data_IF_855351857023
#
_entry.id   IF_855351857023
#
_cell.length_a   1.000
_cell.length_b   1.000
_cell.length_c   1.000
_cell.angle_alpha   90.00
_cell.angle_beta   90.00
_cell.angle_gamma   90.00
#
_symmetry.space_group_name_H-M   'P 1'
#
loop_
_entity.id
_entity.type
_entity.pdbx_description
1 polymer ?
#
# COMPACT_ATOMS: atom_id res chain seq x y z
N UNK A 1 14.35 -22.52 2.15
CA UNK A 1 12.98 -23.32 2.04
C UNK A 1 12.74 -23.06 0.32
N UNK A 2 12.76 -24.41 -0.84
CA UNK A 2 12.78 -24.41 -2.11
C UNK A 2 11.60 -23.41 -2.45
N UNK A 3 11.40 -22.86 -3.37
CA UNK A 3 10.05 -22.19 -4.05
C UNK A 3 9.52 -23.28 -4.39
N UNK A 4 7.91 -22.97 -4.49
CA UNK A 4 7.59 -23.98 -5.52
C UNK A 4 7.88 -23.61 -7.34
N UNK A 5 8.38 -24.52 -7.99
CA UNK A 5 8.83 -24.50 -9.09
C UNK A 5 7.41 -24.92 -9.75
N UNK A 6 6.71 -24.11 -10.78
CA UNK A 6 5.58 -24.05 -11.49
C UNK A 6 6.07 -24.88 -13.13
N UNK A 7 5.28 -25.63 -13.48
CA UNK A 7 5.41 -26.03 -15.26
C UNK A 7 5.05 -24.57 -15.90
N UNK A 8 5.82 -24.82 -17.21
CA UNK A 8 5.29 -24.15 -18.27
C UNK A 8 3.33 -23.81 -18.10
N UNK A 9 2.16 -24.21 -18.16
CA UNK A 9 1.47 -24.61 -17.47
C UNK A 9 0.58 -23.97 -16.42
N UNK A 10 1.60 -23.74 -15.49
CA UNK A 10 1.29 -23.27 -14.15
C UNK A 10 0.68 -24.07 -12.73
N UNK A 11 1.41 -25.70 -13.06
CA UNK A 11 1.04 -26.12 -12.04
C UNK A 11 2.02 -26.24 -11.09
N UNK A 12 1.80 -26.58 -9.90
CA UNK A 12 2.93 -26.91 -8.45
C UNK A 12 3.55 -27.87 -8.60
N UNK A 13 4.68 -28.33 -8.94
CA UNK A 13 5.63 -29.54 -9.18
C UNK A 13 5.66 -29.59 -7.36
N UNK A 14 5.44 -30.75 -7.12
CA UNK A 14 4.84 -31.38 -5.74
C UNK A 14 3.74 -30.60 -4.83
N UNK A 15 2.66 -30.13 -5.10
CA UNK A 15 1.49 -29.56 -4.36
C UNK A 15 0.24 -30.97 -4.88
N UNK A 16 -0.62 -30.70 -3.59
CA UNK A 16 -2.02 -31.71 -3.86
C UNK A 16 -2.58 -30.56 -4.83
N UNK A 17 -3.71 -31.24 -5.74
CA UNK A 17 -4.55 -30.49 -6.54
C UNK A 17 -5.67 -29.45 -5.48
N UNK A 18 -5.62 -29.72 -4.34
CA UNK A 18 -6.46 -28.97 -3.40
C UNK A 18 -5.57 -27.34 -3.04
N UNK A 19 -4.06 -27.20 -2.86
CA UNK A 19 -3.78 -26.26 -2.42
C UNK A 19 -3.45 -25.88 -4.12
N UNK A 20 -3.24 -26.18 -5.36
CA UNK A 20 -3.56 -25.63 -6.58
C UNK A 20 -4.98 -24.98 -7.16
N UNK A 21 -5.75 -25.45 -6.45
CA UNK A 21 -6.85 -25.15 -6.44
C UNK A 21 -7.26 -23.32 -5.64
N UNK A 22 -6.53 -23.66 -4.56
CA UNK A 22 -6.99 -22.77 -3.18
C UNK A 22 -5.86 -22.05 -3.95
N UNK A 23 -4.64 -21.93 -4.48
CA UNK A 23 -3.79 -20.65 -4.82
C UNK A 23 -4.39 -20.12 -5.82
N UNK A 24 -5.49 -20.55 -6.82
CA UNK A 24 -5.84 -19.95 -8.31
C UNK A 24 -7.03 -19.18 -7.64
N UNK A 25 -7.62 -19.83 -6.96
CA UNK A 25 -9.70 -19.30 -6.47
C UNK A 25 -9.11 -17.92 -5.12
N UNK A 26 -8.56 -18.64 -4.68
CA UNK A 26 -8.11 -17.59 -3.17
C UNK A 26 -7.97 -16.32 -3.59
N UNK A 27 -7.48 -16.07 -4.65
CA UNK A 27 -6.96 -14.35 -5.06
C UNK A 27 -8.64 -13.91 -5.85
N UNK A 28 -8.94 -14.36 -6.31
CA UNK A 28 -9.71 -14.58 -7.67
C UNK A 28 -11.23 -13.99 -6.61
N UNK A 29 -11.68 -14.96 -5.95
CA UNK A 29 -12.54 -14.56 -5.04
C UNK A 29 -12.70 -13.24 -3.88
N UNK A 30 -11.06 -13.33 -3.54
CA UNK A 30 -10.61 -12.35 -2.58
C UNK A 30 -10.98 -10.99 -3.45
N UNK A 31 -10.27 -11.21 -4.70
CA UNK A 31 -10.50 -9.68 -5.37
C UNK A 31 -11.78 -9.41 -5.78
N UNK A 32 -12.88 -10.38 -6.06
CA UNK A 32 -14.80 -9.61 -6.59
C UNK A 32 -14.86 -9.54 -4.95
N UNK A 33 -14.88 -9.97 -3.69
CA UNK A 33 -15.32 -9.76 -2.38
C UNK A 33 -15.24 -8.13 -2.55
N UNK A 34 -13.69 -8.36 -2.40
CA UNK A 34 -12.95 -6.47 -2.44
C UNK A 34 -13.58 -5.62 -3.12
N UNK A 35 -13.61 -6.03 -4.79
CA UNK A 35 -14.63 -5.08 -5.03
C UNK A 35 -16.24 -4.87 -5.06
N UNK A 36 -16.44 -5.69 -4.98
CA UNK A 36 -18.20 -5.83 -4.78
C UNK A 36 -18.25 -4.97 -2.98
N UNK A 37 -17.58 -5.32 -2.36
CA UNK A 37 -17.68 -4.31 -0.98
C UNK A 37 -17.13 -2.67 -1.40
N UNK A 38 -15.89 -2.62 -2.26
CA UNK A 38 -15.63 -1.05 -2.48
C UNK A 38 -16.73 -0.62 -2.98
N UNK A 39 -17.83 -1.26 -4.52
CA UNK A 39 -18.52 -0.52 -4.56
C UNK A 39 -19.90 -0.57 -3.87
N UNK A 40 -19.85 -1.16 -2.97
CA UNK A 40 -20.95 -0.55 -1.54
C UNK A 40 -20.52 0.61 -0.60
N UNK A 41 -19.33 0.97 -0.85
CA UNK A 41 -18.93 2.12 0.18
C UNK A 41 -18.98 3.74 -0.51
N UNK A 42 -19.37 4.48 0.07
CA UNK A 42 -20.04 6.15 -0.08
C UNK A 42 -18.35 6.91 -0.58
N UNK A 43 -17.67 6.70 -1.15
CA UNK A 43 -16.49 7.38 -1.28
C UNK A 43 -16.43 8.64 -0.94
N UNK A 44 -15.43 9.90 -0.38
CA UNK A 44 -14.98 10.88 0.13
C UNK A 44 -14.13 10.97 -0.06
N UNK A 45 -13.26 12.04 -0.65
CA UNK A 45 -11.76 12.65 -0.44
C UNK A 45 -11.69 13.96 0.29
N UNK A 46 -10.52 13.93 1.10
CA UNK A 46 -10.01 15.03 2.15
C UNK A 46 -8.82 15.33 1.24
N UNK A 47 -8.65 16.97 0.86
CA UNK A 47 -7.21 17.56 0.39
C UNK A 47 -6.99 16.28 -0.92
N UNK A 48 -7.73 16.14 -1.92
CA UNK A 48 -7.39 15.19 -2.99
C UNK A 48 -6.24 16.03 -3.40
N UNK A 49 -6.47 17.76 -3.35
CA UNK A 49 -5.72 18.36 -4.64
C UNK A 49 -4.10 18.00 -3.89
N UNK A 50 -3.34 17.32 -2.91
CA UNK A 50 -2.32 17.72 -2.38
C UNK A 50 -1.59 16.39 -3.40
N UNK A 51 -2.65 14.94 -3.69
CA UNK A 51 -2.52 14.18 -4.59
C UNK A 51 -2.16 14.81 -6.30
N UNK A 52 -3.19 15.29 -6.41
CA UNK A 52 -3.39 15.94 -7.52
C UNK A 52 -2.65 16.72 -8.29
N UNK A 53 -2.02 17.77 -7.76
CA UNK A 53 -0.62 18.64 -7.48
C UNK A 53 0.32 18.23 -7.90
N UNK A 54 0.87 17.09 -6.92
CA UNK A 54 1.96 15.87 -7.46
C UNK A 54 1.99 15.23 -8.60
N UNK A 55 0.77 15.00 -9.10
CA UNK A 55 0.45 14.51 -10.28
C UNK A 55 0.70 15.10 -12.03
N UNK A 56 -0.02 16.64 -10.62
CA UNK A 56 0.20 17.17 -12.53
C UNK A 56 1.68 17.80 -12.83
N UNK A 57 2.55 18.04 -11.83
CA UNK A 57 4.06 18.38 -11.76
C UNK A 57 4.64 17.26 -12.14
N UNK A 58 4.76 16.02 -12.39
CA UNK A 58 4.96 14.78 -12.62
C UNK A 58 5.99 14.67 -11.09
N UNK A 59 5.47 14.99 -10.42
CA UNK A 59 6.37 14.50 -9.26
C UNK A 59 6.21 13.30 -8.66
N UNK A 60 7.21 12.31 -8.71
CA UNK A 60 7.25 10.63 -8.00
C UNK A 60 6.58 10.59 -6.53
N UNK A 61 5.24 9.80 -6.85
CA UNK A 61 5.28 9.48 -5.22
C UNK A 61 4.86 8.44 -4.46
N UNK A 62 5.34 8.81 -3.43
CA UNK A 62 5.10 7.73 -1.99
C UNK A 62 3.97 7.58 -1.59
N UNK A 63 3.18 6.59 -1.75
CA UNK A 63 1.68 7.09 -0.54
C UNK A 63 2.06 6.09 0.63
N UNK A 64 1.99 6.67 1.45
CA UNK A 64 2.49 6.02 2.98
C UNK A 64 1.25 6.21 3.79
N UNK A 65 0.88 4.98 4.45
CA UNK A 65 -0.16 4.67 5.06
C UNK A 65 0.37 3.76 5.89
N UNK A 66 -0.82 3.57 7.27
CA UNK A 66 -0.34 2.57 8.23
C UNK A 66 -1.17 0.91 7.48
N UNK A 67 -0.46 -0.20 8.29
CA UNK A 67 -0.60 -1.38 7.14
C UNK A 67 -2.23 -1.58 8.02
N UNK A 68 -2.65 -1.30 9.01
CA UNK A 68 -3.98 -1.97 9.23
C UNK A 68 -5.55 -0.89 8.52
N UNK A 69 -4.74 0.19 7.93
CA UNK A 69 -5.41 1.01 6.78
C UNK A 69 -5.25 0.16 5.44
N UNK A 70 -4.64 -0.71 4.95
CA UNK A 70 -4.36 -1.48 3.42
C UNK A 70 -5.59 -1.83 3.05
N UNK A 71 -6.44 -2.15 3.54
CA UNK A 71 -7.72 -2.86 1.97
C UNK A 71 -8.47 -2.38 1.77
N UNK A 72 -8.86 -0.95 1.80
CA UNK A 72 -9.66 -0.42 1.08
C UNK A 72 -7.84 0.78 0.52
N UNK A 73 -6.95 1.13 0.54
CA UNK A 73 -6.06 2.12 0.15
C UNK A 73 -6.29 1.49 -1.84
N UNK A 74 -6.27 0.80 -2.59
CA UNK A 74 -6.33 0.85 -3.46
C UNK A 74 -7.62 2.52 -3.92
N UNK A 75 -8.44 2.57 -3.32
CA UNK A 75 -9.24 3.97 -3.59
C UNK A 75 -8.40 4.96 -3.53
N UNK A 76 -7.23 5.13 -2.99
CA UNK A 76 -6.64 6.09 -2.54
C UNK A 76 -5.37 6.87 -3.97
N UNK A 77 -5.56 5.67 -4.97
CA UNK A 77 -4.70 6.33 -6.06
C UNK A 77 -6.03 6.13 -7.07
N UNK A 78 -5.58 7.50 -8.22
CA UNK A 78 -6.45 7.06 -9.83
C UNK A 78 -5.84 5.92 -10.47
N UNK A 79 -6.76 4.65 -11.23
CA UNK A 79 -6.40 3.75 -11.35
C UNK A 79 -6.25 4.12 -13.14
N UNK A 80 -6.61 5.57 -13.40
CA UNK A 80 -6.61 6.28 -14.60
C UNK A 80 -5.38 7.65 -14.28
N UNK A 81 -4.30 7.66 -13.88
CA UNK A 81 -3.35 8.82 -13.20
C UNK A 81 -2.56 8.40 -14.79
N UNK A 82 -3.09 8.23 -15.95
CA UNK A 82 -2.21 8.02 -17.21
C UNK A 82 -2.35 9.88 -17.80
N UNK A 83 -1.65 10.58 -17.07
CA UNK A 83 -1.13 11.51 -18.28
C UNK A 83 0.28 12.17 -17.36
N UNK A 84 1.18 12.13 -18.59
CA UNK A 84 2.45 11.94 -18.43
C UNK A 84 3.53 10.97 -17.80
N UNK A 85 3.39 9.83 -19.20
CA UNK A 85 4.29 8.57 -18.31
C UNK A 85 4.12 7.72 -17.33
N UNK A 86 3.05 7.83 -16.38
CA UNK A 86 3.25 7.23 -15.06
C UNK A 86 2.80 6.03 -15.44
N UNK A 87 2.93 5.20 -15.19
CA UNK A 87 2.36 3.43 -15.46
C UNK A 87 1.08 3.23 -13.76
N UNK A 88 1.79 3.66 -13.21
CA UNK A 88 0.58 3.89 -11.78
C UNK A 88 1.20 3.61 -10.54
N UNK A 89 0.37 2.49 -9.38
CA UNK A 89 1.15 2.71 -8.22
C UNK A 89 1.81 0.91 -8.27
N UNK A 90 2.54 0.88 -7.92
CA UNK A 90 3.27 -0.58 -7.26
C UNK A 90 3.19 -0.66 -6.00
N UNK A 91 2.87 -1.82 -5.18
CA UNK A 91 3.49 -1.99 -3.79
C UNK A 91 4.67 -3.24 -3.56
N UNK A 92 5.36 -3.14 -2.93
CA UNK A 92 5.95 -4.63 -2.05
C UNK A 92 5.34 -5.54 -1.38
N UNK A 93 5.35 -6.81 -2.24
CA UNK A 93 5.03 -7.89 -1.78
C UNK A 93 5.97 -8.89 -1.12
N UNK A 94 5.79 -9.69 -0.26
CA UNK A 94 6.72 -10.69 0.47
C UNK A 94 6.86 -11.63 -0.60
N UNK A 95 7.40 -12.62 -0.28
CA UNK A 95 7.90 -13.79 -1.81
C UNK A 95 7.40 -15.04 -0.73
N UNK A 96 6.58 -14.76 0.61
CA UNK A 96 5.73 -15.50 0.65
C UNK A 96 4.60 -16.45 -0.15
N UNK A 97 4.13 -17.18 0.66
CA UNK A 97 2.53 -17.86 -0.24
C UNK A 97 1.59 -16.70 -0.14
N UNK A 98 1.53 -16.04 1.45
CA UNK A 98 0.67 -14.91 1.43
C UNK A 98 0.59 -13.93 0.73
N UNK A 99 2.19 -13.44 0.90
CA UNK A 99 2.60 -12.14 -0.16
C UNK A 99 1.80 -12.13 -1.91
N UNK A 100 1.96 -13.63 -2.21
CA UNK A 100 1.77 -14.16 -3.87
C UNK A 100 0.28 -14.26 -3.94
N UNK A 101 -0.43 -14.37 -3.17
CA UNK A 101 -2.08 -14.21 -2.94
C UNK A 101 -2.40 -12.93 -2.80
N UNK A 102 -1.41 -11.73 -1.98
CA UNK A 102 -2.42 -10.55 -2.00
C UNK A 102 -1.90 -9.91 -3.35
N UNK A 103 -0.22 -10.29 -3.54
CA UNK A 103 -0.34 -10.07 -4.96
C UNK A 103 -1.24 -9.83 -6.20
N UNK A 104 -1.23 -11.25 -6.17
CA UNK A 104 -2.24 -11.90 -7.39
C UNK A 104 -3.81 -11.16 -6.62
N UNK A 105 -4.28 -10.40 -5.66
CA UNK A 105 -5.61 -10.06 -5.61
C UNK A 105 -5.44 -8.26 -5.95
N UNK A 106 -4.43 -8.02 -5.38
CA UNK A 106 -4.53 -6.19 -6.36
C UNK A 106 -3.92 -6.20 -7.76
N UNK A 107 -3.92 -7.32 -8.19
CA UNK A 107 -3.58 -7.21 -9.56
C UNK A 107 -4.82 -6.65 -10.52
N UNK A 108 -5.84 -7.47 -9.59
CA UNK A 108 -7.13 -6.96 -10.34
C UNK A 108 -7.60 -5.55 -10.19
N UNK A 109 -6.81 -5.11 -8.84
CA UNK A 109 -6.88 -3.02 -9.05
C UNK A 109 -6.36 -2.28 -9.88
N UNK A 110 -5.50 -2.91 -10.93
CA UNK A 110 -4.19 -2.48 -11.66
C UNK A 110 -3.19 -1.93 -10.67
N UNK A 111 -2.99 -2.18 -9.65
CA UNK A 111 -1.53 -2.07 -8.46
C UNK A 111 -1.07 -3.31 -8.93
N UNK A 112 0.77 -2.67 -9.58
CA UNK A 112 1.74 -3.65 -9.67
C UNK A 112 2.49 -3.68 -8.45
N UNK A 113 2.68 -5.40 -8.35
CA UNK A 113 3.46 -5.95 -7.12
C UNK A 113 5.16 -6.51 -7.27
N UNK A 114 6.08 -5.97 -6.91
CA UNK A 114 6.84 -6.30 -6.40
C UNK A 114 7.27 -7.27 -5.73
N UNK A 115 8.13 -8.27 -5.78
CA UNK A 115 8.19 -9.37 -5.15
C UNK A 115 9.58 -9.35 -4.52
N UNK A 116 9.67 -8.63 -3.10
CA UNK A 116 10.42 -8.44 -1.85
C UNK A 116 10.25 -8.28 -0.95
N UNK A 117 10.89 -8.10 -0.01
CA UNK A 117 11.25 -8.37 1.62
C UNK A 117 11.71 -7.34 2.02
N UNK A 118 11.12 -6.03 2.86
CA UNK A 118 11.95 -5.36 3.59
C UNK A 118 13.07 -5.57 4.45
N UNK A 119 12.19 -6.74 5.16
CA UNK A 119 13.21 -7.69 6.14
C UNK A 119 14.44 -8.65 5.86
N UNK A 120 14.11 -9.48 4.76
CA UNK A 120 15.12 -10.07 4.40
C UNK A 120 15.87 -9.97 3.92
N UNK A 121 15.74 -8.74 3.32
CA UNK A 121 17.04 -7.67 2.19
C UNK A 121 16.32 -6.32 1.98
N UNK A 122 16.66 -6.13 3.18
CA UNK A 122 16.05 -4.22 3.03
C UNK A 122 17.03 -3.50 1.90
N UNK A 123 18.20 -3.91 1.57
CA UNK A 123 19.10 -3.39 0.23
C UNK A 123 18.58 -3.49 -0.81
N UNK A 124 18.24 -4.94 -0.94
CA UNK A 124 17.99 -5.35 -2.51
C UNK A 124 16.47 -4.84 -2.83
N UNK A 125 15.63 -4.67 -1.26
CA UNK A 125 13.92 -4.32 -1.81
C UNK A 125 14.07 -2.23 -2.29
N UNK A 126 14.74 -1.75 -1.63
CA UNK A 126 15.44 -0.62 -1.73
C UNK A 126 15.65 -0.36 -3.09
N UNK A 127 16.30 -1.01 -3.68
CA UNK A 127 17.16 -0.78 -4.98
C UNK A 127 15.69 -0.98 -6.48
N UNK A 128 14.82 -1.95 -6.07
CA UNK A 128 14.09 -2.53 -6.47
C UNK A 128 12.63 -1.60 -6.55
N UNK A 129 12.88 -0.73 -4.77
CA UNK A 129 11.58 -0.02 -5.37
C UNK A 129 12.31 1.40 -6.01
N UNK A 130 13.44 1.78 -5.95
CA UNK A 130 14.35 2.58 -6.60
C UNK A 130 14.06 2.68 -8.15
N UNK A 131 14.38 1.14 -9.00
CA UNK A 131 14.13 0.85 -10.12
C UNK A 131 12.66 0.75 -10.30
N UNK A 132 11.90 0.69 -9.93
CA UNK A 132 10.21 0.74 -9.82
C UNK A 132 10.11 2.15 -10.41
N UNK A 133 10.53 3.31 -9.35
CA UNK A 133 10.41 4.75 -9.22
C UNK A 133 10.68 5.19 -10.92
N UNK A 134 12.05 5.10 -11.18
CA UNK A 134 12.91 5.73 -12.51
C UNK A 134 12.23 4.85 -13.47
N UNK A 135 11.08 3.59 -13.76
CA UNK A 135 10.45 3.28 -14.53
C UNK A 135 9.15 3.57 -14.82
N UNK A 136 8.86 4.68 -14.17
CA UNK A 136 7.60 5.52 -14.23
C UNK A 136 6.72 5.02 -13.10
N UNK A 137 6.53 4.44 -12.02
CA UNK A 137 5.52 4.11 -11.06
C UNK A 137 5.95 4.65 -9.53
N UNK A 138 4.00 5.12 -9.28
CA UNK A 138 4.39 5.85 -7.91
C UNK A 138 4.16 4.47 -7.41
N UNK A 139 4.79 4.41 -5.85
CA UNK A 139 4.70 3.35 -4.88
C UNK A 139 3.94 3.35 -3.85
N UNK A 140 2.60 2.19 -3.27
CA UNK A 140 2.32 2.81 -1.95
C UNK A 140 3.03 1.39 -1.02
N UNK A 141 3.13 2.31 0.39
CA UNK A 141 3.71 1.18 1.30
C UNK A 141 3.43 1.69 2.24
N UNK A 142 3.83 0.72 3.37
CA UNK A 142 3.33 0.80 4.85
C UNK A 142 4.56 0.88 5.56
N UNK A 143 4.89 2.01 6.18
CA UNK A 143 5.97 1.99 6.75
C UNK A 143 6.18 1.49 7.60
N UNK A 144 5.15 1.05 8.07
CA UNK A 144 5.53 0.18 9.85
C UNK A 144 5.98 -1.20 9.64
N UNK A 145 5.72 -1.75 8.30
CA UNK A 145 6.11 -3.37 7.75
C UNK A 145 4.94 -4.41 7.28
N UNK A 146 5.10 -5.22 7.28
CA UNK A 146 4.42 -6.60 7.22
C UNK A 146 4.75 -7.27 8.78
N UNK A 147 5.75 -6.69 9.67
CA UNK A 147 6.06 -7.30 10.94
C UNK A 147 5.81 -6.53 12.01
N UNK A 148 5.40 -5.19 12.18
CA UNK A 148 5.36 -4.26 12.67
C UNK A 148 6.76 -3.49 13.38
N UNK A 149 6.98 -2.83 14.58
CA UNK A 149 5.88 -2.73 15.97
C UNK A 149 4.44 -1.37 14.78
N UNK A 150 3.26 -1.93 15.24
CA UNK A 150 2.39 -1.10 14.09
C UNK A 150 2.55 0.66 14.33
N UNK A 151 1.90 1.18 13.81
CA UNK A 151 2.26 2.67 13.87
C UNK A 151 3.77 3.14 14.25
N UNK A 152 4.62 2.43 13.78
CA UNK A 152 5.76 3.17 13.77
C UNK A 152 6.35 2.98 12.86
N UNK A 153 6.84 3.95 11.83
CA UNK A 153 7.51 4.05 10.67
C UNK A 153 9.05 3.66 10.26
N UNK A 154 9.62 3.09 10.05
CA UNK A 154 11.20 2.62 9.44
C UNK A 154 11.94 3.63 8.45
N UNK A 155 13.05 3.68 9.02
CA UNK A 155 13.65 4.48 7.75
C UNK A 155 13.93 3.95 6.67
N UNK A 156 13.37 3.20 6.03
CA UNK A 156 13.47 2.65 4.40
C UNK A 156 12.33 3.18 3.75
N UNK A 157 11.40 4.06 4.18
CA UNK A 157 10.87 4.94 3.23
C UNK A 157 11.33 6.35 3.16
N UNK A 158 12.23 6.62 4.12
CA UNK A 158 12.73 8.17 4.48
C UNK A 158 13.73 8.19 3.21
N UNK A 159 14.55 6.81 3.27
CA UNK A 159 15.67 6.21 2.54
C UNK A 159 15.53 6.24 1.09
N UNK A 160 13.91 5.58 0.81
CA UNK A 160 13.45 5.71 -0.43
C UNK A 160 13.23 7.01 -1.35
N UNK A 161 12.74 7.89 -0.34
CA UNK A 161 12.22 9.43 -1.10
C UNK A 161 13.50 10.18 -1.09
N UNK A 162 14.64 10.07 -0.40
CA UNK A 162 16.06 10.59 -0.32
C UNK A 162 16.50 10.21 -1.52
N UNK A 163 17.14 9.23 -2.17
CA UNK A 163 17.17 8.56 -3.02
C UNK A 163 16.83 8.44 -4.60
N UNK A 164 14.98 8.83 -4.66
CA UNK A 164 14.82 8.91 -5.80
C UNK A 164 14.12 10.25 -5.93
N UNK A 165 13.88 11.04 -4.86
CA UNK A 165 13.35 12.40 -4.94
C UNK A 165 11.88 12.10 -5.09
N UNK A 166 11.39 11.16 -4.76
CA UNK A 166 10.29 11.10 -4.66
C UNK A 166 9.62 12.03 -3.03
N UNK A 167 8.46 12.29 -3.65
CA UNK A 167 7.58 12.93 -2.27
C UNK A 167 7.07 12.05 -1.43
N UNK A 168 6.50 11.94 -0.11
CA UNK A 168 6.06 11.35 0.76
C UNK A 168 4.58 12.15 1.00
N UNK A 169 3.64 11.45 0.20
CA UNK A 169 2.21 11.88 0.99
C UNK A 169 1.81 10.62 2.00
N UNK A 170 1.15 11.04 3.17
CA UNK A 170 0.67 10.10 3.70
C UNK A 170 -0.72 10.58 3.62
N UNK A 171 -1.17 9.26 3.68
CA UNK A 171 -2.95 8.63 3.50
C UNK A 171 -3.28 8.31 4.70
N UNK A 172 -4.41 8.39 4.74
CA UNK A 172 -5.60 7.65 6.37
C UNK A 172 -7.06 7.61 5.20
N UNK A 173 -7.56 6.30 5.33
CA UNK A 173 -8.65 5.96 5.29
C UNK A 173 -9.38 5.51 6.16
N UNK A 174 -10.73 6.26 6.43
CA UNK A 174 -11.66 5.68 7.89
C UNK A 174 -12.71 5.11 7.10
N UNK A 175 -13.44 4.95 8.21
CA UNK A 175 -14.82 4.20 7.88
C UNK A 175 -15.48 4.73 8.64
N UNK A 176 -17.20 4.84 9.19
CA UNK A 176 -18.25 5.25 9.89
C UNK A 176 -18.48 3.90 10.32
N UNK A 177 -18.72 3.03 9.69
CA UNK A 177 -18.75 1.43 10.05
C UNK A 177 -17.67 0.15 9.64
N UNK A 178 -17.43 -0.39 10.90
CA UNK A 178 -16.57 -1.31 10.25
C UNK A 178 -16.11 -2.13 11.57
N UNK A 179 -15.09 -3.19 11.46
CA UNK A 179 -14.99 -4.24 12.28
C UNK A 179 -13.14 -3.97 12.63
N UNK A 180 -12.88 -4.30 13.38
CA UNK A 180 -11.47 -4.49 13.55
C UNK A 180 -10.98 -5.97 14.01
N UNK A 181 -10.03 -6.38 12.85
CA UNK A 181 -9.69 -7.64 13.31
C UNK A 181 -8.43 -7.74 14.85
N UNK A 182 -8.53 -9.08 15.37
CA UNK A 182 -7.55 -9.40 16.53
C UNK A 182 -6.24 -9.60 15.89
N UNK A 183 -5.50 -8.92 14.77
CA UNK A 183 -4.34 -9.21 14.38
C UNK A 183 -3.27 -8.12 15.06
N UNK A 184 -2.25 -8.69 14.68
CA UNK A 184 -0.60 -7.54 14.68
C UNK A 184 -0.67 -5.83 14.54
N UNK A 185 -1.57 -5.91 13.62
CA UNK A 185 -1.53 -4.57 13.18
C UNK A 185 -3.19 -3.97 13.13
N UNK A 186 -4.22 -4.79 14.10
CA UNK A 186 -5.77 -4.55 14.27
C UNK A 186 -6.08 -3.97 12.68
N UNK A 187 -6.37 -4.55 12.22
CA UNK A 187 -7.01 -4.08 10.43
C UNK A 187 -7.94 -3.83 10.37
N UNK A 188 -8.51 -2.79 10.14
CA UNK A 188 -9.60 -1.90 9.71
C UNK A 188 -10.28 -2.71 8.57
N UNK A 189 -11.57 -3.38 8.93
CA UNK A 189 -12.58 -3.90 7.61
C UNK A 189 -13.51 -2.95 7.25
N UNK A 190 -14.20 -2.34 6.52
CA UNK A 190 -15.30 -1.68 6.33
C UNK A 190 -16.60 -2.22 6.44
N UNK A 191 -17.73 -2.15 6.67
CA UNK A 191 -18.57 -2.89 6.57
C UNK A 191 -19.54 -2.56 5.26
N UNK A 192 -20.26 -2.88 4.43
CA UNK A 192 -20.97 -2.55 3.63
C UNK A 192 -21.72 -1.48 3.64
N UNK A 193 -21.96 -0.66 2.46
CA UNK A 193 -22.49 1.19 2.45
C UNK A 193 -22.48 1.58 3.59
N UNK A 194 -20.34 1.31 4.40
CA UNK A 194 -20.33 2.34 5.03
C UNK A 194 -19.73 3.51 4.16
N UNK A 195 -19.57 4.91 4.98
CA UNK A 195 -19.04 6.18 4.22
C UNK A 195 -17.81 5.64 4.94
N UNK A 196 -16.84 5.88 3.83
CA UNK A 196 -15.10 5.54 3.36
C UNK A 196 -14.66 7.17 3.21
N UNK A 197 -13.95 7.84 3.72
CA UNK A 197 -13.33 8.57 3.56
C UNK A 197 -11.60 8.36 3.13
N UNK A 198 -11.33 9.05 2.22
CA UNK A 198 -9.58 9.01 2.34
C UNK A 198 -8.97 10.47 2.50
N UNK A 199 -7.86 10.33 3.39
CA UNK A 199 -7.65 11.28 3.72
C UNK A 199 -6.09 12.13 3.16
N UNK A 200 -5.65 12.79 2.72
CA UNK A 200 -4.44 13.27 2.04
C UNK A 200 -4.07 14.03 3.38
N UNK A 201 -2.75 14.05 3.79
CA UNK A 201 -2.36 14.99 4.53
C UNK A 201 -1.06 16.04 3.32
N UNK A 202 -0.36 16.90 3.70
CA UNK A 202 0.53 17.63 3.03
C UNK A 202 1.88 17.07 2.63
N UNK A 203 2.17 17.20 1.61
CA UNK A 203 3.16 16.29 1.17
C UNK A 203 4.91 16.42 1.68
N UNK A 204 5.51 15.36 2.31
CA UNK A 204 6.68 15.90 3.05
C UNK A 204 7.78 15.40 1.59
N UNK A 205 8.55 16.26 1.49
CA UNK A 205 9.59 16.56 0.16
C UNK A 205 11.01 15.95 1.36
N UNK A 206 11.42 14.70 1.37
CA UNK A 206 12.77 14.79 2.47
C UNK A 206 13.85 15.15 1.92
N UNK A 207 14.45 16.14 3.03
CA UNK A 207 15.81 16.70 2.87
C UNK A 207 17.14 15.68 2.75
N UNK A 208 18.39 15.69 1.55
CA UNK A 208 19.00 14.50 1.84
C UNK A 208 19.80 14.76 2.99
N UNK A 209 20.08 15.49 3.69
CA UNK A 209 20.90 15.70 4.84
C UNK A 209 20.30 15.15 6.49
N UNK A 210 18.86 14.90 6.00
CA UNK A 210 18.00 14.49 7.22
C UNK A 210 18.57 13.21 7.62
N UNK A 211 18.46 12.70 8.99
CA UNK A 211 19.28 11.61 9.61
C UNK A 211 17.74 10.65 8.85
N UNK A 212 17.97 9.46 8.16
CA UNK A 212 16.09 8.42 8.12
C UNK A 212 15.54 7.88 9.04
N UNK A 213 16.58 8.05 10.43
CA UNK A 213 15.67 7.66 11.51
C UNK A 213 14.78 8.99 12.06
N UNK A 214 15.50 10.12 11.81
CA UNK A 214 14.43 11.75 12.37
C UNK A 214 13.58 11.74 11.32
N UNK A 215 13.37 11.52 10.02
CA UNK A 215 12.36 11.41 8.84
C UNK A 215 11.28 10.48 9.20
N UNK A 216 11.91 9.48 9.74
CA UNK A 216 10.60 8.41 10.10
C UNK A 216 9.88 8.45 11.29
N UNK A 217 10.59 9.44 12.51
CA UNK A 217 9.73 10.32 13.54
C UNK A 217 8.99 10.98 13.33
N UNK A 218 9.18 11.85 12.11
CA UNK A 218 8.05 12.74 11.60
C UNK A 218 7.19 12.15 10.73
N UNK A 219 7.93 11.30 9.75
CA UNK A 219 6.10 10.81 9.45
C UNK A 219 5.48 9.80 10.04
N UNK A 220 6.13 9.18 11.04
CA UNK A 220 5.17 8.49 11.95
C UNK A 220 3.44 9.79 13.32
N UNK A 221 4.98 10.50 13.17
CA UNK A 221 3.73 11.99 13.93
C UNK A 221 2.53 12.59 13.18
N UNK A 222 2.81 12.26 11.83
CA UNK A 222 2.24 13.09 10.64
C UNK A 222 0.80 12.29 10.33
N UNK A 223 1.45 10.53 9.95
CA UNK A 223 0.10 9.46 10.25
C UNK A 223 -0.47 9.16 11.39
N UNK A 224 -0.10 9.81 12.16
CA UNK A 224 -0.67 9.22 13.94
C UNK A 224 -1.48 10.45 13.95
N UNK A 225 -0.93 11.38 14.03
CA UNK A 225 -1.81 12.83 13.92
C UNK A 225 -3.13 12.71 12.89
N UNK A 226 -2.83 12.63 11.57
CA UNK A 226 -4.15 12.38 10.52
C UNK A 226 -5.07 11.49 10.89
N UNK A 227 -4.27 10.15 11.12
CA UNK A 227 -5.26 9.65 11.55
C UNK A 227 -6.47 9.50 13.35
N UNK A 228 -5.59 10.15 13.45
CA UNK A 228 -6.14 10.82 14.97
C UNK A 228 -7.26 12.19 14.46
N UNK A 229 -7.04 12.79 13.75
CA UNK A 229 -7.53 14.15 13.28
C UNK A 229 -8.94 13.23 12.17
N UNK A 230 -9.11 12.12 11.84
CA UNK A 230 -9.48 11.86 10.71
C UNK A 230 -10.83 10.44 11.68
N UNK A 231 -10.10 10.27 12.65
CA UNK A 231 -11.00 9.80 13.34
C UNK A 231 -12.44 10.42 14.38
N UNK A 232 -11.44 11.69 15.03
CA UNK A 232 -12.49 12.64 15.36
C UNK A 232 -13.52 13.43 14.40
N UNK A 233 -13.20 13.66 13.19
CA UNK A 233 -14.40 14.10 12.18
C UNK A 233 -15.41 13.39 11.96
N UNK A 234 -15.14 11.66 12.13
CA UNK A 234 -16.01 10.88 11.62
C UNK A 234 -17.37 10.91 12.95
N UNK A 235 -17.09 11.47 14.06
CA UNK A 235 -18.06 11.61 15.21
C UNK A 235 -19.26 12.83 14.89
N UNK A 236 -18.83 13.33 13.61
CA UNK A 236 -19.66 14.42 13.42
C UNK A 236 -20.57 14.42 12.25
#
# INVERSE_FOLDING_TARGET
MKGIQVTAKGRPLGGTWSQWWSFRFTPWVSSILLKLLSHTLRVRYENPEYLEDLLARDQRVILAFWHRRLLMMPLAYPTRASKNHRKGIAILSSQSRDGERSAATWRWFHIHAIRGSANEDGARALAQLMKTIRDGWDIGLTPDGPKGPSQMAKPGVVALAQKSGASILPVCVTFDRFRILSSWDSMVIPLPFAQCVIHYALPMNIKPDLPPLSGAQQLTQVLNDLEAWAEKGRSR
#
